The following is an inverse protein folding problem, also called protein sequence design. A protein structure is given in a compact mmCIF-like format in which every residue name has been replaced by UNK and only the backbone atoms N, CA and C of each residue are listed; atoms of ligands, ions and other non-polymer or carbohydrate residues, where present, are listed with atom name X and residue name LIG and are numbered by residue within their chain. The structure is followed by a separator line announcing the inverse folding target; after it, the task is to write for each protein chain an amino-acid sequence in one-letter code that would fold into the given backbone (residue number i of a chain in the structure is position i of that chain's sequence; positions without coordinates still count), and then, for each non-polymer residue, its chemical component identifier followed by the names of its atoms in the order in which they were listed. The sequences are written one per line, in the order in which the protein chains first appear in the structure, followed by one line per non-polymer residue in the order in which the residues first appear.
data_IF_377244648918
#
_entry.id   IF_377244648918
#
_cell.length_a   1.000
_cell.length_b   1.000
_cell.length_c   1.000
_cell.angle_alpha   90.00
_cell.angle_beta   90.00
_cell.angle_gamma   90.00
#
_symmetry.space_group_name_H-M   'P 1'
#
loop_
_entity.id
_entity.type
_entity.pdbx_description
1 polymer ?
#
# COMPACT_ATOMS: atom_id res chain seq x y z
N UNK A 1 20.75 -4.97 7.27
CA UNK A 1 19.28 -4.49 7.58
C UNK A 1 19.19 -3.03 6.69
N UNK A 2 18.21 -2.73 5.57
CA UNK A 2 17.87 -1.88 5.24
C UNK A 2 17.23 -1.27 6.33
N UNK A 3 17.48 0.30 6.03
CA UNK A 3 16.63 0.56 7.04
C UNK A 3 14.98 1.08 6.12
N UNK A 4 14.31 0.88 6.98
CA UNK A 4 12.82 1.47 6.73
C UNK A 4 12.15 2.50 7.12
N UNK A 5 11.24 2.88 6.47
CA UNK A 5 10.76 4.15 7.28
C UNK A 5 8.81 3.80 7.49
N UNK A 6 8.55 3.96 8.08
CA UNK A 6 6.86 4.00 8.37
C UNK A 6 6.11 4.59 7.57
N UNK A 7 5.27 4.02 6.78
CA UNK A 7 4.58 4.94 5.96
C UNK A 7 3.62 5.48 6.19
N UNK A 8 2.94 5.28 7.85
CA UNK A 8 2.28 6.27 8.44
C UNK A 8 2.44 7.70 9.20
N UNK A 9 3.20 7.28 9.57
CA UNK A 9 4.49 8.34 10.96
C UNK A 9 5.71 8.68 10.18
N UNK A 10 5.98 8.40 9.34
CA UNK A 10 7.29 8.49 8.96
C UNK A 10 8.85 8.22 9.83
N UNK A 11 8.59 7.78 10.58
CA UNK A 11 9.20 7.21 11.77
C UNK A 11 10.41 6.36 11.11
N UNK A 12 11.59 6.11 11.67
CA UNK A 12 12.35 4.81 10.99
C UNK A 12 11.71 3.31 12.00
N UNK A 13 11.88 2.73 11.31
CA UNK A 13 11.86 1.11 11.22
C UNK A 13 13.08 0.54 12.01
N UNK A 14 13.35 0.47 13.49
CA UNK A 14 14.78 0.12 13.62
C UNK A 14 14.65 -1.02 13.92
N UNK A 15 14.02 -2.02 14.14
CA UNK A 15 13.27 -3.65 14.82
C UNK A 15 12.78 -4.17 13.36
N UNK A 16 13.07 -4.90 12.79
CA UNK A 16 12.72 -5.74 11.63
C UNK A 16 11.75 -6.63 11.69
N UNK A 17 11.06 -6.80 13.00
CA UNK A 17 10.18 -7.31 14.20
C UNK A 17 9.13 -6.52 13.98
N UNK A 18 9.23 -5.30 14.18
CA UNK A 18 8.14 -4.23 14.16
C UNK A 18 7.73 -3.89 12.44
N UNK A 19 8.46 -4.29 11.41
CA UNK A 19 8.52 -3.69 10.05
C UNK A 19 7.26 -4.70 9.56
N UNK A 20 5.67 -4.38 9.48
CA UNK A 20 4.89 -4.93 8.51
C UNK A 20 4.62 -4.61 7.22
N UNK A 21 4.73 -5.55 6.38
CA UNK A 21 4.63 -4.90 4.66
C UNK A 21 3.08 -4.08 4.43
N UNK A 22 3.14 -3.21 3.98
CA UNK A 22 1.60 -2.85 3.72
C UNK A 22 1.32 -2.70 2.96
N UNK A 23 2.16 -2.53 1.36
CA UNK A 23 2.51 -2.35 -0.03
C UNK A 23 3.22 -2.28 -0.65
N UNK A 24 3.44 -2.74 -2.20
CA UNK A 24 4.59 -3.08 -2.85
C UNK A 24 4.47 -1.59 -3.72
N UNK A 25 5.67 -0.93 -3.92
CA UNK A 25 5.88 0.46 -4.61
C UNK A 25 6.27 -0.37 -6.34
N UNK A 26 6.55 -0.50 -7.81
CA UNK A 26 6.56 -0.82 -8.49
C UNK A 26 7.97 -0.15 -9.06
N UNK A 27 9.33 -0.62 -9.42
CA UNK A 27 10.25 0.20 -9.56
C UNK A 27 10.03 -0.02 -11.34
N UNK A 28 10.24 1.26 -12.01
CA UNK A 28 10.71 1.15 -13.95
C UNK A 28 11.92 0.90 -14.31
N UNK A 29 13.08 0.35 -13.35
CA UNK A 29 14.13 0.18 -13.44
C UNK A 29 14.94 -1.18 -12.52
N UNK A 30 13.79 -1.58 -12.06
CA UNK A 30 14.06 -3.35 -11.33
C UNK A 30 13.53 -3.84 -10.33
N UNK A 31 13.28 -4.74 -9.70
CA UNK A 31 12.59 -4.99 -8.73
C UNK A 31 11.76 -3.88 -7.69
N UNK A 32 10.47 -3.44 -7.52
CA UNK A 32 10.43 -2.61 -6.92
C UNK A 32 10.60 -2.63 -5.31
N UNK A 33 9.50 -2.31 -4.57
CA UNK A 33 10.00 -2.60 -2.82
C UNK A 33 8.65 -2.38 -1.90
N UNK A 34 9.06 -3.37 -1.24
CA UNK A 34 7.86 -3.44 0.03
C UNK A 34 8.03 -1.55 0.73
N UNK A 35 6.51 -1.61 0.72
CA UNK A 35 6.71 -0.42 1.69
C UNK A 35 5.89 -0.80 2.83
N UNK A 36 6.46 -0.67 3.94
CA UNK A 36 6.51 -1.00 5.44
C UNK A 36 5.62 -0.06 6.63
N UNK A 37 5.20 -0.38 7.33
CA UNK A 37 4.95 0.48 8.34
C UNK A 37 5.12 -0.17 9.78
N UNK A 38 5.21 0.50 10.84
CA UNK A 38 5.51 -0.61 12.54
C UNK A 38 4.03 -1.04 12.50
N UNK A 39 3.93 -2.10 13.53
CA UNK A 39 2.92 -3.05 13.85
C UNK A 39 1.79 -2.61 14.26
N UNK A 40 2.31 -1.60 14.91
CA UNK A 40 0.96 -0.50 15.63
C UNK A 40 -0.20 0.22 14.33
N UNK A 41 0.98 0.96 13.65
CA UNK A 41 0.54 1.98 12.38
C UNK A 41 0.21 1.06 11.02
N UNK A 42 0.24 -0.32 11.06
CA UNK A 42 -0.41 -0.52 9.79
C UNK A 42 -1.96 -0.45 9.03
N UNK A 43 -2.63 -0.57 10.37
CA UNK A 43 -4.38 -0.51 10.02
C UNK A 43 -4.46 0.78 9.65
N UNK A 44 -3.63 2.13 10.01
CA UNK A 44 -3.97 3.40 9.83
C UNK A 44 -3.34 3.74 8.39
N UNK A 45 -2.50 2.82 7.65
CA UNK A 45 -2.31 3.39 6.32
C UNK A 45 -3.66 3.13 5.81
N UNK A 46 -3.71 4.10 4.87
CA UNK A 46 -4.70 4.57 3.98
C UNK A 46 -4.51 3.46 2.36
N UNK A 47 -5.66 2.96 1.69
CA UNK A 47 -5.18 2.66 0.59
C UNK A 47 -4.62 3.70 -0.29
N UNK A 48 -4.08 2.90 -1.29
CA UNK A 48 -3.37 3.87 -2.48
C UNK A 48 -4.47 4.45 -3.15
N UNK A 49 -5.00 6.36 -3.01
CA UNK A 49 -5.91 6.45 -3.54
C UNK A 49 -6.30 6.27 -5.27
N UNK A 50 -5.24 6.02 -5.95
CA UNK A 50 -5.49 5.33 -7.54
C UNK A 50 -6.01 4.17 -7.81
N UNK A 51 -5.64 3.14 -6.62
CA UNK A 51 -6.22 1.94 -6.41
C UNK A 51 -7.47 1.98 -6.33
N UNK A 52 -8.23 2.91 -5.09
CA UNK A 52 -9.37 3.48 -5.03
C UNK A 52 -10.13 3.75 -6.22
N UNK A 53 -9.85 4.71 -6.63
CA UNK A 53 -10.03 5.40 -8.03
C UNK A 53 -10.46 3.89 -8.76
N UNK A 54 -9.53 3.21 -9.15
CA UNK A 54 -9.62 2.03 -10.17
C UNK A 54 -10.63 0.98 -10.03
N UNK A 55 -10.76 0.63 -8.41
CA UNK A 55 -11.86 0.04 -7.90
C UNK A 55 -13.45 0.56 -8.40
N UNK A 56 -13.36 1.65 -7.78
CA UNK A 56 -14.85 2.92 -7.95
C UNK A 56 -14.76 2.49 -9.19
N UNK A 57 -14.23 3.05 -10.23
CA UNK A 57 -14.41 2.69 -11.92
C UNK A 57 -14.87 1.06 -12.55
N UNK A 58 -14.11 0.66 -12.26
CA UNK A 58 -14.61 -1.07 -12.25
C UNK A 58 -15.73 -1.60 -11.78
N UNK A 59 -16.32 -1.16 -10.63
CA UNK A 59 -17.51 -1.15 -9.48
C UNK A 59 -18.66 -0.85 -10.74
N UNK A 60 -18.28 0.40 -11.11
CA UNK A 60 -19.10 1.11 -11.78
C UNK A 60 -19.57 0.63 -13.42
N UNK A 61 -18.33 0.22 -14.07
CA UNK A 61 -18.37 -0.77 -15.34
C UNK A 61 -18.91 -1.99 -15.23
N UNK A 62 -19.11 -2.95 -13.76
CA UNK A 62 -19.68 -4.15 -13.78
C UNK A 62 -20.90 -3.42 -13.84
N UNK A 63 -21.29 -2.83 -12.98
CA UNK A 63 -22.70 -2.22 -12.46
C UNK A 63 -23.72 -2.40 -13.94
N UNK A 64 -23.03 -1.33 -14.43
CA UNK A 64 -23.43 -1.04 -16.06
C UNK A 64 -23.63 -2.24 -17.04
N UNK A 65 -22.49 -3.24 -16.82
CA UNK A 65 -22.96 -4.57 -17.91
C UNK A 65 -23.87 -5.36 -17.39
N UNK A 66 -24.01 -5.58 -15.98
CA UNK A 66 -25.09 -6.15 -15.26
C UNK A 66 -26.23 -6.44 -15.49
N UNK A 67 -26.56 -4.89 -15.79
CA UNK A 67 -27.96 -4.14 -16.04
C UNK A 67 -29.01 -4.19 -17.70
N UNK A 68 -28.21 -5.27 -18.35
CA UNK A 68 -28.73 -6.40 -20.00
C UNK A 68 -29.18 -7.32 -19.54
#
# INVERSE_FOLDING_TARGET
MTPHVCRHCDGLITDEADGVPVAYEPSNSGPGWEVRAHREHAHMVRPDPVAVVLLARIRVLRAARSGI
#
